data_IF_878951471196
#
_entry.id   IF_878951471196
#
_cell.length_a   1.000
_cell.length_b   1.000
_cell.length_c   1.000
_cell.angle_alpha   90.00
_cell.angle_beta   90.00
_cell.angle_gamma   90.00
#
_symmetry.space_group_name_H-M   'P 1'
#
loop_
_entity.id
_entity.type
_entity.pdbx_description
1 polymer ?
#
# COMPACT_ATOMS: atom_id res chain seq x y z
N UNK A 1 6.50 18.42 -2.68
CA UNK A 1 6.92 17.33 -2.37
C UNK A 1 6.76 16.41 -3.63
N UNK A 2 6.84 15.62 -4.11
CA UNK A 2 7.15 14.48 -4.98
C UNK A 2 7.47 13.13 -4.14
N UNK A 3 6.63 12.01 -4.99
CA UNK A 3 6.69 10.72 -4.41
C UNK A 3 7.93 10.22 -5.10
N UNK A 4 8.77 9.36 -4.45
CA UNK A 4 9.90 8.53 -5.55
C UNK A 4 9.41 7.37 -6.27
N UNK A 5 8.56 6.94 -5.80
CA UNK A 5 8.21 5.16 -6.35
C UNK A 5 6.46 5.51 -6.68
N UNK A 6 5.89 6.22 -5.98
CA UNK A 6 4.66 5.80 -5.96
C UNK A 6 3.34 5.59 -7.38
N UNK A 7 2.38 5.94 -7.57
CA UNK A 7 1.83 5.95 -8.52
C UNK A 7 1.73 7.26 -9.46
N UNK A 8 1.57 8.38 -8.45
CA UNK A 8 1.72 9.86 -8.70
C UNK A 8 3.26 10.29 -8.41
N UNK A 9 4.09 10.31 -9.23
CA UNK A 9 5.35 10.75 -9.02
C UNK A 9 5.48 12.34 -9.59
N UNK A 10 4.35 12.68 -9.92
CA UNK A 10 4.28 14.42 -10.52
C UNK A 10 4.86 15.50 -8.49
N UNK A 11 5.31 16.71 -9.22
CA UNK A 11 5.73 17.20 -8.13
C UNK A 11 4.25 17.84 -7.46
N UNK A 12 4.24 17.82 -6.63
CA UNK A 12 3.21 18.33 -6.22
C UNK A 12 3.76 20.02 -5.26
N UNK A 13 3.14 20.89 -4.99
CA UNK A 13 3.33 22.06 -4.16
C UNK A 13 2.34 22.72 -3.46
N UNK A 14 2.55 22.94 -2.41
CA UNK A 14 0.95 23.85 -1.56
C UNK A 14 1.76 24.80 -1.46
N UNK A 15 0.84 25.91 -2.37
CA UNK A 15 0.55 27.11 -2.24
C UNK A 15 -0.12 28.29 -1.14
N UNK A 16 0.23 29.69 -1.03
CA UNK A 16 -0.85 29.95 0.20
C UNK A 16 -0.53 29.81 1.80
N UNK A 17 0.68 29.65 2.24
CA UNK A 17 1.09 29.13 3.24
C UNK A 17 1.69 30.50 3.80
N UNK A 18 0.61 30.95 4.49
CA UNK A 18 0.98 32.64 5.73
C UNK A 18 1.99 32.55 6.80
N UNK A 19 2.41 33.68 6.38
CA UNK A 19 3.99 33.48 7.60
C UNK A 19 3.73 33.34 9.33
N UNK A 20 2.09 33.22 9.41
CA UNK A 20 1.99 33.00 10.67
C UNK A 20 1.77 31.45 10.80
N UNK A 21 2.80 30.66 9.80
CA UNK A 21 2.47 29.03 9.75
C UNK A 21 3.60 28.84 9.97
N UNK A 22 4.03 28.07 10.93
CA UNK A 22 5.53 26.96 10.52
C UNK A 22 5.20 25.74 10.41
N UNK A 23 4.32 25.04 10.34
CA UNK A 23 3.99 23.96 10.21
C UNK A 23 2.86 23.72 9.03
N UNK A 24 2.73 22.95 7.79
CA UNK A 24 1.63 22.13 7.54
C UNK A 24 1.67 21.11 7.48
N UNK A 25 0.33 20.09 7.32
CA UNK A 25 0.17 18.60 7.35
C UNK A 25 -0.58 18.72 5.67
N UNK A 26 0.05 17.71 4.78
CA UNK A 26 0.26 16.79 3.62
C UNK A 26 -0.29 15.98 3.88
N UNK A 27 -2.03 15.45 3.77
CA UNK A 27 -2.88 14.67 3.30
C UNK A 27 -2.60 14.11 2.05
N UNK A 28 -4.21 12.54 2.53
CA UNK A 28 -4.34 12.10 1.07
C UNK A 28 -2.66 11.23 0.38
N UNK A 29 -1.66 11.57 1.06
CA UNK A 29 -0.69 10.52 0.46
C UNK A 29 -0.85 9.40 0.33
N UNK A 30 -0.09 8.72 -0.71
CA UNK A 30 -0.01 6.73 -1.06
C UNK A 30 0.31 6.33 0.19
N UNK A 31 -0.35 5.27 0.52
CA UNK A 31 0.19 4.45 1.63
C UNK A 31 1.63 3.51 1.08
N UNK A 32 2.36 3.12 2.38
CA UNK A 32 3.82 3.01 2.04
C UNK A 32 4.61 3.15 0.83
N UNK A 33 4.41 4.80 0.55
CA UNK A 33 5.20 5.42 -0.27
C UNK A 33 6.37 6.69 -0.09
N UNK A 34 7.56 6.07 -0.23
CA UNK A 34 8.22 7.02 0.46
C UNK A 34 8.37 8.65 -0.70
N UNK A 35 8.46 9.65 -0.16
CA UNK A 35 8.40 11.11 -0.72
C UNK A 35 9.55 12.10 0.06
N UNK A 36 9.64 12.85 -1.43
CA UNK A 36 11.19 13.83 -1.28
C UNK A 36 9.70 15.02 -0.79
N UNK A 37 10.22 15.84 0.41
CA UNK A 37 9.59 17.16 1.20
C UNK A 37 10.68 17.84 1.18
N UNK A 38 10.51 19.49 0.46
CA UNK A 38 11.53 20.23 0.45
C UNK A 38 10.06 21.90 0.36
N UNK A 39 10.57 22.90 1.21
CA UNK A 39 10.06 24.16 1.14
C UNK A 39 11.35 24.86 0.98
N UNK A 40 10.30 26.81 0.34
CA UNK A 40 10.91 27.54 -0.20
C UNK A 40 10.49 28.59 0.51
N UNK A 41 11.12 29.71 0.73
CA UNK A 41 10.10 30.94 1.19
C UNK A 41 10.18 31.70 0.10
N UNK A 42 8.62 32.58 -0.41
CA UNK A 42 8.10 33.14 -1.05
C UNK A 42 8.09 34.79 -0.91
N UNK A 43 8.56 35.66 -1.39
CA UNK A 43 8.79 37.34 -1.42
C UNK A 43 7.89 37.55 -2.15
N UNK A 44 7.68 39.44 -2.07
CA UNK A 44 7.77 40.18 -2.96
C UNK A 44 8.02 40.12 -4.52
N UNK A 45 9.50 40.04 -4.01
CA UNK A 45 10.45 39.54 -5.16
C UNK A 45 10.46 38.56 -5.84
N UNK A 46 9.76 37.46 -5.25
CA UNK A 46 9.67 36.47 -5.75
C UNK A 46 10.00 35.01 -4.91
N UNK A 47 10.25 33.88 -5.28
CA UNK A 47 10.26 32.75 -4.72
C UNK A 47 12.05 32.80 -4.75
N UNK A 48 12.23 31.76 -3.32
CA UNK A 48 13.52 31.99 -2.82
C UNK A 48 13.88 30.45 -2.88
N UNK A 49 15.11 29.92 -2.56
CA UNK A 49 16.12 28.63 -2.82
C UNK A 49 15.08 27.98 -2.69
N UNK A 50 14.77 26.17 -2.86
CA UNK A 50 14.24 25.23 -2.30
C UNK A 50 15.62 24.89 -1.24
N UNK A 51 14.72 24.20 0.21
CA UNK A 51 15.73 23.97 1.21
C UNK A 51 16.07 22.63 0.17
N UNK A 52 17.07 21.51 1.17
CA UNK A 52 17.58 20.57 1.10
C UNK A 52 16.44 19.80 1.01
N UNK A 53 16.02 18.65 0.68
CA UNK A 53 14.92 17.78 0.52
C UNK A 53 15.01 16.69 1.95
N UNK A 54 14.12 16.48 2.45
CA UNK A 54 14.04 14.96 3.69
C UNK A 54 13.35 14.48 3.22
N UNK A 55 13.61 12.97 3.41
CA UNK A 55 13.01 11.61 2.68
C UNK A 55 11.98 11.23 4.14
N UNK A 56 11.19 10.98 3.63
CA UNK A 56 9.99 10.20 4.83
C UNK A 56 8.97 9.26 3.81
N UNK A 57 8.55 8.25 4.74
CA UNK A 57 7.75 7.25 3.65
C UNK A 57 6.87 7.36 4.89
N UNK A 58 5.39 7.23 3.89
CA UNK A 58 4.15 7.38 4.86
C UNK A 58 4.06 5.63 5.06
N UNK A 59 3.14 5.40 6.59
CA UNK A 59 2.77 4.12 7.52
C UNK A 59 2.66 3.31 6.29
N UNK A 60 2.28 2.16 6.71
CA UNK A 60 1.55 0.93 5.80
C UNK A 60 0.21 0.60 6.28
N UNK A 61 -0.55 0.35 5.40
CA UNK A 61 -2.12 -0.19 5.50
C UNK A 61 -2.11 -1.39 5.32
N UNK A 62 -3.41 -1.73 5.48
CA UNK A 62 -3.79 -2.77 4.51
C UNK A 62 -3.88 -3.25 3.17
N UNK A 63 -3.49 -4.21 2.42
CA UNK A 63 -3.62 -4.80 1.05
C UNK A 63 -4.79 -3.94 0.03
N UNK A 64 -4.41 -3.64 -0.37
CA UNK A 64 -5.80 -3.27 -1.34
C UNK A 64 -6.38 -3.89 -2.68
N UNK A 65 -5.41 -5.23 -2.35
CA UNK A 65 -5.55 -5.95 -3.86
C UNK A 65 -5.43 -7.72 -3.35
N UNK A 66 -6.38 -8.92 -4.06
CA UNK A 66 -6.10 -10.07 -3.63
C UNK A 66 -4.54 -10.71 -3.65
N UNK A 67 -4.61 -11.87 -3.19
CA UNK A 67 -3.52 -12.74 -3.81
C UNK A 67 -3.97 -13.03 -5.65
N UNK A 68 -3.00 -13.20 -6.26
CA UNK A 68 -2.95 -13.02 -7.84
C UNK A 68 -2.63 -14.68 -8.02
N UNK A 69 -3.42 -15.28 -9.36
CA UNK A 69 -3.36 -16.54 -9.72
C UNK A 69 -3.51 -17.90 -8.40
N UNK A 70 -4.34 -17.60 -7.98
CA UNK A 70 -4.54 -18.21 -7.58
C UNK A 70 -5.00 -20.30 -7.65
N UNK A 71 -4.02 -20.92 -7.60
CA UNK A 71 -4.55 -22.32 -8.43
C UNK A 71 -4.40 -23.05 -7.13
N UNK A 72 -4.98 -24.57 -7.81
CA UNK A 72 -5.70 -25.48 -6.87
C UNK A 72 -5.42 -26.76 -7.73
N UNK A 73 -4.67 -27.67 -7.01
CA UNK A 73 -4.15 -29.25 -7.79
C UNK A 73 -4.79 -30.31 -6.51
N UNK A 74 -5.38 -31.32 -7.01
CA UNK A 74 -6.01 -32.23 -6.10
C UNK A 74 -3.82 -33.06 -6.24
N UNK A 75 -3.39 -33.24 -4.97
CA UNK A 75 -2.36 -33.75 -5.24
C UNK A 75 -2.55 -35.65 -5.19
N UNK A 76 -4.02 -35.81 -4.26
CA UNK A 76 -4.05 -37.35 -3.98
C UNK A 76 -5.61 -37.31 -2.88
N UNK A 77 -6.43 -38.36 -2.77
CA UNK A 77 -7.17 -38.14 -2.52
C UNK A 77 -7.49 -37.79 -1.27
N UNK A 78 -6.56 -37.01 -0.25
CA UNK A 78 -6.74 -36.49 0.89
C UNK A 78 -5.60 -34.97 1.10
N UNK A 79 -5.48 -34.52 0.27
CA UNK A 79 -4.00 -33.88 0.27
C UNK A 79 -4.68 -32.48 -1.22
N UNK A 80 -4.56 -31.52 -0.69
CA UNK A 80 -4.46 -30.70 -2.03
C UNK A 80 -3.74 -29.42 -2.00
N UNK A 81 -3.26 -28.67 -3.00
CA UNK A 81 -2.01 -28.35 -3.35
C UNK A 81 -2.60 -26.52 -3.44
N UNK A 82 -2.65 -25.60 -3.12
CA UNK A 82 -2.95 -24.49 -3.05
C UNK A 82 -1.70 -23.45 -3.25
N UNK A 83 -1.68 -22.97 -4.51
CA UNK A 83 -0.33 -21.91 -4.63
C UNK A 83 -1.39 -20.77 -5.34
N UNK A 84 -0.66 -19.20 -4.94
CA UNK A 84 -0.64 -18.08 -5.32
C UNK A 84 0.08 -17.34 -5.36
N UNK A 85 0.46 -16.12 -5.78
CA UNK A 85 1.67 -14.90 -6.30
C UNK A 85 0.69 -13.30 -5.44
N UNK A 86 2.12 -13.24 -4.45
CA UNK A 86 1.49 -11.95 -3.25
C UNK A 86 0.90 -10.98 -4.58
N UNK A 87 -0.06 -10.44 -3.98
CA UNK A 87 -0.85 -9.05 -5.18
C UNK A 87 0.44 -8.12 -5.19
N UNK A 88 -0.07 -6.76 -6.15
CA UNK A 88 0.88 -5.87 -7.27
C UNK A 88 0.97 -4.91 -5.75
N UNK A 89 2.23 -5.29 -5.97
CA UNK A 89 3.53 -4.02 -5.24
C UNK A 89 2.65 -3.09 -4.75
N UNK A 90 2.33 -2.22 -5.76
CA UNK A 90 1.75 -0.71 -5.89
C UNK A 90 0.45 -1.04 -4.77
N UNK A 91 -0.10 -2.58 -4.49
CA UNK A 91 -1.36 -2.34 -3.67
C UNK A 91 -1.38 -3.29 -2.61
N UNK A 92 -0.18 -3.49 -2.35
CA UNK A 92 0.34 -4.40 -1.14
C UNK A 92 0.16 -3.27 0.13
N UNK A 93 0.54 -1.77 0.18
CA UNK A 93 0.48 -0.91 0.92
C UNK A 93 1.62 -1.27 1.81
N UNK A 94 2.28 -1.88 2.63
CA UNK A 94 3.00 -2.46 3.24
C UNK A 94 4.14 -3.87 2.58
N UNK A 95 4.83 -4.61 3.81
CA UNK A 95 5.38 -4.95 3.60
C UNK A 95 4.41 -6.75 4.05
N UNK A 96 4.11 -7.76 3.35
CA UNK A 96 3.06 -8.67 3.56
C UNK A 96 3.60 -9.79 4.79
N UNK A 97 2.56 -9.74 5.77
CA UNK A 97 3.30 -10.77 6.86
C UNK A 97 2.91 -11.59 6.55
N UNK A 98 1.77 -12.53 6.21
CA UNK A 98 1.27 -14.07 6.46
C UNK A 98 0.10 -13.84 5.26
N UNK A 99 -0.25 -15.23 4.95
CA UNK A 99 -1.79 -15.47 4.46
C UNK A 99 -2.61 -16.09 4.88
N UNK A 100 -4.00 -15.54 4.92
CA UNK A 100 -5.04 -16.49 5.34
C UNK A 100 -5.56 -17.42 4.60
N UNK A 101 -5.84 -18.93 4.77
CA UNK A 101 -6.21 -19.62 3.54
C UNK A 101 -7.49 -20.24 4.23
N UNK A 102 -9.30 -19.86 3.85
CA UNK A 102 -10.36 -20.61 3.74
C UNK A 102 -10.60 -21.35 3.25
N UNK A 103 -11.34 -23.01 3.75
CA UNK A 103 -12.05 -24.01 2.83
C UNK A 103 -12.80 -24.57 3.75
N UNK A 104 -14.34 -25.11 3.10
CA UNK A 104 -15.23 -25.52 3.32
C UNK A 104 -15.39 -27.10 2.49
N UNK A 105 -16.20 -28.05 3.34
CA UNK A 105 -16.52 -29.16 2.35
C UNK A 105 -17.73 -29.00 1.46
N UNK A 106 -18.03 -29.13 0.43
CA UNK A 106 -19.13 -28.90 -0.59
C UNK A 106 -19.58 -30.04 -0.98
N UNK A 107 -21.14 -30.50 -0.55
CA UNK A 107 -21.84 -31.02 -0.63
C UNK A 107 -23.13 -30.59 -1.46
N UNK A 108 -23.51 -31.66 -3.01
CA UNK A 108 -24.15 -30.61 -3.65
C UNK A 108 -23.96 -29.54 -4.24
N UNK A 109 -22.80 -28.72 -4.49
CA UNK A 109 -22.18 -27.57 -4.63
C UNK A 109 -22.55 -26.51 -3.70
N UNK A 110 -23.23 -27.03 -2.28
CA UNK A 110 -23.66 -26.28 -1.01
C UNK A 110 -22.69 -26.59 0.30
N UNK A 111 -21.81 -25.31 0.76
CA UNK A 111 -21.01 -25.30 1.33
C UNK A 111 -21.73 -26.44 3.03
N UNK A 112 -21.28 -27.29 3.42
CA UNK A 112 -21.51 -27.94 4.39
C UNK A 112 -20.23 -28.20 5.11
N UNK A 113 -20.81 -27.60 6.58
CA UNK A 113 -19.77 -28.07 8.09
C UNK A 113 -19.46 -26.30 8.05
N UNK A 114 -18.39 -26.06 8.92
CA UNK A 114 -17.82 -25.49 9.71
C UNK A 114 -16.62 -24.73 8.24
N UNK A 115 -16.20 -23.53 7.97
CA UNK A 115 -15.17 -23.01 7.61
C UNK A 115 -13.66 -23.35 8.19
N UNK A 116 -13.04 -24.35 7.57
CA UNK A 116 -11.87 -24.08 8.55
C UNK A 116 -10.65 -22.73 8.08
N UNK A 117 -9.79 -22.19 8.51
CA UNK A 117 -9.29 -20.89 8.34
C UNK A 117 -7.77 -21.64 8.88
N UNK A 118 -6.66 -21.56 7.73
CA UNK A 118 -5.26 -22.12 8.03
C UNK A 118 -4.86 -20.62 7.68
N UNK A 119 -3.58 -20.14 8.78
CA UNK A 119 -2.68 -19.27 8.53
C UNK A 119 -1.22 -20.12 7.99
N UNK A 120 -0.96 -19.04 7.28
CA UNK A 120 0.42 -19.74 6.43
C UNK A 120 1.25 -18.25 6.30
N UNK A 121 2.26 -18.34 6.71
CA UNK A 121 3.28 -16.92 6.75
C UNK A 121 4.56 -17.34 5.71
#
# INVERSE_FOLDING_TARGET
>A
YQAVEGEDSTKHVVEGIGHEHSSWEISNLEKWTEYKVWVRAHTDVGPGPESIPVSVRTDEDVPNAPPRKVEVESVNSTAIRVSWKSPISNKQHGQIRGYQVTYVKMENNEPVGQHVIKDVM
#
